data_IF_658195807044
#
_entry.id   IF_658195807044
#
_cell.length_a   1.000
_cell.length_b   1.000
_cell.length_c   1.000
_cell.angle_alpha   90.00
_cell.angle_beta   90.00
_cell.angle_gamma   90.00
#
_symmetry.space_group_name_H-M   'P 1'
#
loop_
_entity.id
_entity.type
_entity.pdbx_description
1 polymer ?
#
# COMPACT_ATOMS: atom_id res chain seq x y z
N UNK A 1 -9.12 -8.82 -17.17
CA UNK A 1 -8.10 -7.92 -16.87
C UNK A 1 -7.97 -6.65 -17.17
N UNK A 2 -7.25 -5.85 -16.17
CA UNK A 2 -7.08 -4.40 -16.21
C UNK A 2 -6.11 -3.97 -17.05
N UNK A 3 -6.81 -3.03 -18.06
CA UNK A 3 -5.37 -2.23 -18.72
C UNK A 3 -4.35 -1.41 -17.56
N UNK A 4 -3.46 -1.27 -18.42
CA UNK A 4 -2.44 -0.45 -17.95
C UNK A 4 -3.07 0.93 -16.88
N UNK A 5 -3.20 1.35 -18.28
CA UNK A 5 -3.99 2.68 -17.93
C UNK A 5 -5.15 2.92 -16.52
N UNK A 6 -6.29 2.12 -17.14
CA UNK A 6 -7.01 2.06 -16.36
C UNK A 6 -6.35 1.67 -14.52
N UNK A 7 -5.15 0.37 -14.35
CA UNK A 7 -4.72 0.10 -12.91
C UNK A 7 -3.72 1.44 -12.28
N UNK A 8 -3.27 1.78 -13.53
CA UNK A 8 -2.31 2.86 -12.75
C UNK A 8 -2.98 4.67 -12.22
N UNK A 9 -4.15 4.57 -12.39
CA UNK A 9 -5.24 5.51 -12.51
C UNK A 9 -5.90 5.17 -11.28
N UNK A 10 -6.49 4.09 -11.22
CA UNK A 10 -7.14 3.52 -9.96
C UNK A 10 -6.10 3.59 -8.60
N UNK A 11 -4.70 2.80 -8.90
CA UNK A 11 -4.11 3.11 -7.76
C UNK A 11 -3.68 4.55 -7.43
N UNK A 12 -2.97 5.42 -8.10
CA UNK A 12 -2.56 6.71 -7.79
C UNK A 12 -3.90 7.52 -7.07
N UNK A 13 -4.97 7.26 -7.98
CA UNK A 13 -6.12 7.99 -6.98
C UNK A 13 -6.55 6.95 -5.32
N UNK A 14 -6.51 5.96 -5.55
CA UNK A 14 -6.78 4.86 -4.24
C UNK A 14 -5.71 5.33 -3.02
N UNK A 15 -4.37 5.13 -3.35
CA UNK A 15 -2.89 5.23 -2.67
C UNK A 15 -2.71 6.78 -2.61
N UNK A 16 -3.78 7.85 -2.88
CA UNK A 16 -3.23 9.27 -2.70
C UNK A 16 -2.93 9.46 -1.50
N UNK A 17 -3.15 8.73 0.22
CA UNK A 17 -3.37 9.41 0.56
C UNK A 17 -1.57 8.97 1.55
N UNK A 18 -1.01 8.39 0.34
CA UNK A 18 0.25 7.99 0.58
C UNK A 18 1.11 9.58 0.60
N UNK A 19 0.65 10.34 -0.53
CA UNK A 19 1.49 11.67 -0.37
C UNK A 19 0.76 12.33 0.36
N UNK A 20 -0.56 12.80 0.73
CA UNK A 20 -1.09 13.81 1.41
C UNK A 20 -1.28 13.60 2.94
N UNK A 21 -1.87 12.18 3.14
CA UNK A 21 -0.82 11.53 4.88
C UNK A 21 0.39 11.62 5.42
N UNK A 22 1.26 10.83 4.36
CA UNK A 22 2.38 10.39 4.91
C UNK A 22 3.44 11.16 4.46
N UNK A 23 3.44 12.00 3.08
CA UNK A 23 4.59 13.08 2.59
C UNK A 23 5.03 12.10 1.96
N UNK A 24 4.77 11.14 1.10
CA UNK A 24 5.44 10.35 0.65
C UNK A 24 5.42 10.73 -1.09
N UNK A 25 6.32 10.70 -2.21
CA UNK A 25 6.27 10.45 -3.61
C UNK A 25 5.91 9.83 -4.54
N UNK A 26 5.24 9.55 -5.62
CA UNK A 26 5.40 8.70 -6.90
C UNK A 26 7.05 8.56 -6.95
N UNK A 27 7.60 7.02 -7.21
CA UNK A 27 8.88 7.13 -6.97
C UNK A 27 8.95 6.38 -8.87
N UNK A 28 8.34 5.25 -8.98
CA UNK A 28 8.41 4.67 -9.81
C UNK A 28 6.82 4.39 -10.55
N UNK A 29 6.90 4.20 -11.80
CA UNK A 29 6.02 2.80 -12.08
C UNK A 29 6.69 2.29 -13.10
N UNK A 30 6.33 1.02 -13.39
CA UNK A 30 6.89 0.18 -14.19
C UNK A 30 5.73 -0.82 -14.93
N UNK A 31 5.61 -0.93 -16.28
CA UNK A 31 4.21 -1.32 -17.08
C UNK A 31 4.84 -2.39 -17.92
N UNK A 32 5.05 -3.85 -18.02
CA UNK A 32 5.44 -4.77 -18.75
C UNK A 32 4.40 -5.20 -19.76
N UNK A 33 4.41 -4.71 -20.48
CA UNK A 33 2.84 -5.40 -21.68
C UNK A 33 1.64 -5.34 -21.01
N UNK A 34 1.02 -6.56 -21.02
CA UNK A 34 0.11 -6.75 -20.17
C UNK A 34 0.35 -8.23 -19.29
N UNK A 35 1.57 -7.64 -18.37
CA UNK A 35 1.72 -8.93 -17.62
C UNK A 35 2.29 -9.09 -16.37
N UNK A 36 2.59 -7.53 -16.17
CA UNK A 36 2.94 -6.99 -14.79
C UNK A 36 2.94 -5.16 -15.07
N UNK A 37 2.31 -4.75 -13.66
CA UNK A 37 2.13 -3.84 -13.07
C UNK A 37 2.62 -3.18 -11.95
N UNK A 38 3.81 -2.42 -11.76
CA UNK A 38 4.16 -1.61 -10.53
C UNK A 38 4.13 -0.29 -10.05
N UNK A 39 3.51 0.29 -9.26
CA UNK A 39 3.87 1.68 -8.61
C UNK A 39 4.58 1.79 -7.15
N UNK A 40 5.43 2.42 -7.36
CA UNK A 40 6.15 2.76 -6.44
C UNK A 40 5.97 4.11 -5.84
N UNK A 41 5.50 4.41 -4.33
CA UNK A 41 5.58 5.56 -3.93
C UNK A 41 6.67 5.32 -2.56
N UNK A 42 7.60 6.42 -2.37
CA UNK A 42 8.78 6.50 -1.87
C UNK A 42 9.17 7.69 -0.84
N UNK A 43 9.37 7.13 0.69
CA UNK A 43 10.07 8.42 1.42
C UNK A 43 11.68 8.52 1.54
N UNK A 44 12.42 9.22 2.83
CA UNK A 44 13.57 8.89 3.26
C UNK A 44 14.03 7.72 3.39
N UNK A 45 13.10 6.90 4.39
CA UNK A 45 13.20 5.56 4.91
C UNK A 45 12.42 4.62 4.63
N UNK A 46 11.64 4.39 3.63
CA UNK A 46 10.65 3.76 2.78
C UNK A 46 10.10 3.76 2.13
N UNK A 47 9.48 2.33 0.80
CA UNK A 47 9.29 2.26 -0.47
C UNK A 47 7.92 1.44 -0.24
N UNK A 48 6.77 1.82 -0.74
CA UNK A 48 5.51 1.32 -1.03
C UNK A 48 5.19 0.77 -2.34
N UNK A 49 5.37 -0.42 -2.56
CA UNK A 49 4.75 -1.28 -4.17
C UNK A 49 3.66 -1.66 -4.10
N UNK A 50 2.94 -0.95 -5.25
CA UNK A 50 1.66 -2.18 -5.47
C UNK A 50 2.08 -2.44 -6.63
N UNK A 51 1.79 -3.71 -6.92
CA UNK A 51 1.86 -4.31 -7.91
C UNK A 51 0.96 -5.68 -8.09
N UNK A 52 0.62 -5.92 -9.44
CA UNK A 52 -0.14 -6.85 -10.04
C UNK A 52 0.72 -7.31 -11.24
N UNK A 53 0.75 -8.78 -11.01
CA UNK A 53 0.66 -10.10 -11.99
C UNK A 53 -0.52 -10.08 -12.44
N UNK A 54 -0.84 -9.47 -13.96
CA UNK A 54 -2.04 -9.73 -14.62
C UNK A 54 -2.21 -11.13 -14.98
N UNK A 55 -1.22 -12.06 -15.74
CA UNK A 55 -1.87 -13.19 -16.02
C UNK A 55 -2.30 -14.63 -14.89
N UNK A 56 -1.57 -14.19 -13.35
CA UNK A 56 -1.78 -14.96 -12.63
C UNK A 56 -2.80 -14.32 -12.04
N UNK A 57 -3.25 -13.26 -11.75
CA UNK A 57 -3.85 -12.24 -11.27
C UNK A 57 -3.58 -12.21 -9.80
N UNK A 58 -2.28 -12.05 -9.79
CA UNK A 58 -1.89 -11.92 -8.42
C UNK A 58 -1.42 -10.51 -7.80
N UNK A 59 -2.47 -10.02 -7.19
CA UNK A 59 -1.92 -8.37 -6.66
C UNK A 59 -1.33 -8.38 -4.93
N UNK A 60 -0.82 -7.46 -4.98
CA UNK A 60 0.53 -7.52 -3.84
C UNK A 60 1.06 -6.17 -3.42
N UNK A 61 0.66 -5.23 -1.92
CA UNK A 61 1.36 -4.36 -1.66
C UNK A 61 2.26 -4.97 -0.55
N UNK A 62 3.47 -4.43 -0.82
CA UNK A 62 4.56 -4.83 0.05
C UNK A 62 5.48 -3.13 0.39
N UNK A 63 5.71 -3.38 1.77
CA UNK A 63 6.21 -2.18 2.18
C UNK A 63 8.05 -2.39 2.16
N UNK A 64 9.27 -1.76 2.02
CA UNK A 64 10.72 -2.00 1.84
C UNK A 64 10.91 -0.76 2.89
N UNK A 65 11.67 -0.97 4.20
CA UNK A 65 12.37 0.04 4.51
C UNK A 65 13.94 -0.11 3.99
N UNK A 66 13.86 1.23 4.16
CA UNK A 66 15.09 1.43 3.09
C UNK A 66 16.95 0.97 4.19
N UNK A 67 17.49 1.04 3.86
CA UNK A 67 18.98 1.15 4.00
C UNK A 67 19.98 1.80 3.34
N UNK A 68 20.01 3.08 4.02
CA UNK A 68 20.89 4.23 3.86
C UNK A 68 20.22 4.81 2.29
N UNK A 69 18.84 4.67 2.30
CA UNK A 69 18.18 4.94 1.44
C UNK A 69 17.98 4.31 0.30
N UNK A 70 18.50 3.27 -0.22
CA UNK A 70 18.74 1.95 -0.63
C UNK A 70 17.49 0.39 -0.71
N UNK A 71 17.12 0.30 -1.42
CA UNK A 71 16.34 -0.69 -1.75
C UNK A 71 16.68 -2.19 -1.11
N UNK A 72 16.59 -2.89 0.41
CA UNK A 72 17.39 -4.05 0.45
C UNK A 72 16.80 -5.62 -0.51
N UNK A 73 17.35 -6.00 -0.03
CA UNK A 73 17.06 -7.01 -1.34
C UNK A 73 15.33 -7.74 -0.69
N UNK A 74 14.64 -7.78 -1.98
CA UNK A 74 13.56 -8.44 -1.77
C UNK A 74 13.57 -9.93 -0.69
N UNK A 75 14.34 -10.52 -0.69
CA UNK A 75 14.38 -12.06 0.27
C UNK A 75 14.34 -11.10 1.68
N UNK A 76 15.38 -10.26 1.73
CA UNK A 76 15.46 -9.65 3.26
C UNK A 76 14.18 -9.75 3.94
N UNK A 77 13.53 -10.27 4.46
CA UNK A 77 11.97 -10.55 5.32
C UNK A 77 12.13 -9.90 6.44
N UNK A 78 13.70 -9.01 6.70
CA UNK A 78 13.21 -8.07 8.19
C UNK A 78 13.48 -6.88 7.17
N UNK A 79 13.31 -6.38 6.18
CA UNK A 79 12.93 -5.23 5.57
C UNK A 79 11.95 -5.20 4.37
N UNK A 80 11.48 -6.43 4.04
CA UNK A 80 10.61 -6.68 2.76
C UNK A 80 9.52 -7.12 4.10
N UNK A 81 8.12 -5.74 3.94
CA UNK A 81 6.99 -6.64 4.54
C UNK A 81 5.37 -6.45 3.92
N UNK A 82 5.12 -7.52 3.23
CA UNK A 82 3.85 -7.71 3.06
C UNK A 82 3.01 -7.22 3.11
N UNK A 83 2.08 -6.57 3.01
CA UNK A 83 0.76 -5.84 3.88
C UNK A 83 0.15 -7.17 4.38
N UNK A 84 0.12 -8.51 4.02
CA UNK A 84 -0.91 -9.56 4.26
C UNK A 84 -0.21 -9.80 6.34
N UNK A 85 1.49 -9.17 6.27
CA UNK A 85 2.13 -9.48 7.67
C UNK A 85 1.53 -8.33 8.21
N UNK A 86 1.57 -7.05 7.90
CA UNK A 86 1.36 -5.86 8.85
C UNK A 86 -0.05 -6.02 9.21
N UNK A 87 -1.02 -6.64 8.02
CA UNK A 87 -2.45 -6.77 8.66
C UNK A 87 -2.84 -7.90 9.68
N UNK A 88 -2.21 -8.58 9.64
CA UNK A 88 -2.04 -9.64 10.68
C UNK A 88 -1.83 -8.80 12.54
N UNK A 89 -0.50 -8.33 12.31
CA UNK A 89 0.43 -7.43 13.20
C UNK A 89 -0.48 -6.03 13.84
N UNK A 90 -1.12 -5.93 12.72
CA UNK A 90 -2.06 -4.47 13.34
C UNK A 90 -3.64 -4.15 13.08
N UNK A 91 -4.30 -4.63 12.21
CA UNK A 91 -5.50 -4.97 12.47
C UNK A 91 -6.28 -5.65 13.45
N UNK A 92 -5.95 -6.50 14.86
CA UNK A 92 -6.19 -7.20 15.26
C UNK A 92 -6.61 -6.03 16.31
N UNK A 93 -5.88 -5.18 16.61
CA UNK A 93 -5.46 -4.12 17.66
C UNK A 93 -6.82 -3.24 17.64
N UNK A 94 -7.56 -2.95 16.11
CA UNK A 94 -8.05 -1.58 15.89
C UNK A 94 -9.65 -1.73 16.08
N UNK A 95 -10.19 -0.93 16.99
CA UNK A 95 -11.53 -0.46 17.19
C UNK A 95 -12.06 -0.55 16.08
N UNK A 96 -13.93 -0.48 16.03
CA UNK A 96 -14.96 -0.28 15.01
C UNK A 96 -14.81 1.11 14.72
N UNK A 97 -14.49 2.29 15.76
CA UNK A 97 -14.27 3.38 15.14
C UNK A 97 -13.64 3.72 13.83
N UNK A 98 -11.93 3.45 14.32
CA UNK A 98 -10.99 3.32 13.58
C UNK A 98 -11.11 2.82 11.79
N UNK A 99 -12.23 1.49 11.82
CA UNK A 99 -12.59 1.10 10.47
C UNK A 99 -13.28 1.86 10.10
N UNK A 100 -14.81 2.34 10.70
CA UNK A 100 -15.32 3.72 10.15
C UNK A 100 -14.84 4.95 9.82
N UNK A 101 -14.01 5.45 10.36
CA UNK A 101 -13.28 6.52 10.08
C UNK A 101 -12.24 6.41 8.85
N UNK A 102 -11.79 4.93 8.65
CA UNK A 102 -11.10 4.62 7.28
C UNK A 102 -12.05 4.23 6.19
N UNK A 103 -12.76 4.00 6.49
CA UNK A 103 -14.05 4.09 5.60
C UNK A 103 -14.50 5.59 4.79
N UNK A 104 -14.76 5.90 6.09
CA UNK A 104 -14.91 7.53 5.53
C UNK A 104 -14.15 8.15 4.44
N UNK A 105 -12.71 7.78 4.43
CA UNK A 105 -11.67 8.29 3.86
C UNK A 105 -12.05 7.72 2.06
N UNK A 106 -12.46 6.69 2.12
CA UNK A 106 -12.27 5.92 0.77
C UNK A 106 -13.69 5.89 0.42
N UNK A 107 -14.98 6.65 0.64
CA UNK A 107 -16.50 6.77 0.37
C UNK A 107 -16.53 6.97 -0.82
N UNK A 108 -15.79 7.67 -1.86
CA UNK A 108 -15.68 8.47 -2.74
C UNK A 108 -15.20 7.20 -4.10
N UNK A 109 -14.73 6.44 -3.85
CA UNK A 109 -14.00 5.27 -4.43
C UNK A 109 -15.05 3.96 -4.62
N UNK A 110 -15.93 4.21 -5.92
CA UNK A 110 -16.38 3.42 -7.01
C UNK A 110 -15.32 2.35 -7.42
N UNK A 111 -15.86 1.05 -7.00
CA UNK A 111 -15.08 0.19 -7.91
C UNK A 111 -16.27 -0.54 -8.97
N UNK A 112 -15.60 -1.47 -9.70
CA UNK A 112 -16.33 -1.71 -10.62
C UNK A 112 -16.02 -3.10 -11.38
N UNK A 113 -14.61 -3.87 -10.96
CA UNK A 113 -13.92 -4.96 -11.04
C UNK A 113 -13.57 -5.46 -9.91
N UNK A 114 -13.34 -6.86 -9.51
CA UNK A 114 -12.70 -7.91 -8.44
C UNK A 114 -11.32 -6.58 -8.53
N UNK A 115 -10.71 -6.63 -9.33
CA UNK A 115 -8.94 -6.11 -9.05
C UNK A 115 -9.47 -4.87 -8.65
N UNK A 116 -10.12 -3.64 -8.92
CA UNK A 116 -10.41 -2.21 -8.57
C UNK A 116 -10.92 -3.31 -6.98
N UNK A 117 -11.86 -3.52 -6.49
CA UNK A 117 -12.01 -3.98 -5.34
C UNK A 117 -10.91 -4.42 -4.19
N UNK A 118 -9.81 -5.48 -4.61
CA UNK A 118 -8.83 -5.66 -4.12
C UNK A 118 -7.86 -4.62 -3.71
N UNK A 119 -7.63 -3.53 -5.07
CA UNK A 119 -6.66 -2.40 -4.83
C UNK A 119 -7.46 -1.66 -3.49
N UNK A 120 -8.71 -1.33 -3.23
CA UNK A 120 -9.41 -0.75 -2.61
C UNK A 120 -9.08 -1.19 -1.18
N UNK A 121 -9.59 -2.66 -0.92
CA UNK A 121 -9.32 -2.74 0.11
C UNK A 121 -7.55 -2.51 0.78
N UNK A 122 -7.05 -3.52 -0.04
CA UNK A 122 -5.27 -2.89 0.29
C UNK A 122 -5.03 -2.14 0.69
N UNK A 123 -5.43 -0.59 -0.49
CA UNK A 123 -5.75 0.48 0.49
C UNK A 123 -5.64 0.92 1.68
N UNK A 124 -7.37 0.38 1.86
CA UNK A 124 -7.86 0.61 3.34
C UNK A 124 -6.83 0.32 4.44
N UNK A 125 -6.41 -1.28 4.10
CA UNK A 125 -5.72 -1.85 5.28
C UNK A 125 -4.51 -1.43 5.19
N UNK A 126 -3.64 -1.12 4.29
CA UNK A 126 -2.51 -0.13 4.78
C UNK A 126 -2.68 1.08 5.19
N UNK A 127 -3.61 2.33 4.76
CA UNK A 127 -3.68 3.18 5.48
C UNK A 127 -3.83 2.85 7.23
N UNK A 128 -4.80 2.02 7.49
CA UNK A 128 -4.47 1.50 9.23
C UNK A 128 -3.75 1.18 9.45
N UNK A 129 -3.08 -0.58 9.20
CA UNK A 129 -1.51 -0.18 9.08
C UNK A 129 -0.27 1.08 9.61
N UNK A 130 -0.43 1.52 8.63
CA UNK A 130 0.30 3.25 8.78
C UNK A 130 0.13 3.83 9.75
N UNK A 131 -1.44 4.13 10.10
CA UNK A 131 -1.34 4.97 11.22
C UNK A 131 -1.06 4.17 12.68
N UNK A 132 -1.40 2.71 12.69
CA UNK A 132 -0.91 2.08 14.08
C UNK A 132 0.62 1.87 13.86
N UNK A 133 1.64 1.94 12.88
CA UNK A 133 3.03 1.71 12.98
C UNK A 133 3.39 3.07 13.46
N UNK A 134 2.85 4.51 12.98
CA UNK A 134 3.00 6.12 13.26
C UNK A 134 2.75 5.63 15.26
N UNK A 135 1.59 5.76 15.25
CA UNK A 135 0.74 5.64 16.59
C UNK A 135 2.07 4.87 17.67
N UNK A 136 2.72 3.89 17.53
CA UNK A 136 3.53 3.27 18.15
C UNK A 136 4.88 3.84 18.33
N UNK A 137 5.27 3.88 17.14
CA UNK A 137 6.43 5.20 17.18
C UNK A 137 6.58 6.33 17.98
N UNK A 138 5.34 7.23 18.20
CA UNK A 138 5.10 8.01 19.00
C UNK A 138 4.79 7.88 20.44
N UNK A 139 4.58 6.76 20.93
CA UNK A 139 4.81 6.85 22.70
C UNK A 139 6.25 6.82 23.16
N UNK A 140 6.24 7.83 24.01
CA UNK A 140 7.89 7.75 24.95
C UNK A 140 8.06 5.77 25.08
N UNK A 141 9.14 5.48 25.08
CA UNK A 141 9.47 4.20 25.79
C UNK A 141 9.31 4.71 27.49
N UNK A 142 8.85 4.63 28.03
CA UNK A 142 8.64 4.24 29.68
C UNK A 142 9.94 3.10 29.71
#
# INVERSE_FOLDING_TARGET
>A
MIDSDKFQNFVKRTFSFLVTEYGMTLDKEKINGNAFYDIQFRDKDKVISVSLENIENYFQVILFNLNNGQLPDYDDKTRTIHLTELNKKFLTALDKKEFEDNDRQFADIVTEDKTEKQILKSAKDLRLCLKQMNSKRGLPTT
#
